data_IF_214929537215
#
_entry.id   IF_214929537215
#
_cell.length_a   1.000
_cell.length_b   1.000
_cell.length_c   1.000
_cell.angle_alpha   90.00
_cell.angle_beta   90.00
_cell.angle_gamma   90.00
#
_symmetry.space_group_name_H-M   'P 1'
#
loop_
_entity.id
_entity.type
_entity.pdbx_description
1 polymer ?
#
# COMPACT_ATOMS: atom_id res chain seq x y z
N UNK A 1 2.22 -23.24 6.23
CA UNK A 1 2.52 -21.86 5.57
C UNK A 1 2.95 -21.57 4.34
N UNK A 2 3.03 -22.46 3.77
CA UNK A 2 3.87 -22.54 2.22
C UNK A 2 2.53 -21.66 1.41
N UNK A 3 1.71 -22.32 1.65
CA UNK A 3 0.55 -22.03 0.54
C UNK A 3 -0.02 -21.14 1.12
N UNK A 4 -0.22 -20.29 2.35
CA UNK A 4 -0.63 -18.72 2.49
C UNK A 4 0.54 -17.74 1.77
N UNK A 5 1.77 -17.60 2.02
CA UNK A 5 2.89 -17.38 1.42
C UNK A 5 2.70 -16.98 0.08
N UNK A 6 2.68 -18.43 -0.83
CA UNK A 6 2.58 -18.08 -2.30
C UNK A 6 0.95 -17.38 -2.69
N UNK A 7 -0.18 -17.52 -1.81
CA UNK A 7 -1.18 -17.21 -2.30
C UNK A 7 -1.11 -15.09 -1.71
N UNK A 8 -0.45 -15.10 -0.58
CA UNK A 8 0.05 -13.43 -0.53
C UNK A 8 1.06 -12.72 -1.79
N UNK A 9 2.07 -13.62 -2.21
CA UNK A 9 2.59 -12.85 -3.49
C UNK A 9 1.52 -13.11 -4.56
N UNK A 10 1.12 -14.14 -5.00
CA UNK A 10 0.38 -13.85 -5.83
C UNK A 10 -0.89 -12.84 -5.38
N UNK A 11 -1.08 -12.57 -4.49
CA UNK A 11 -2.04 -11.17 -4.21
C UNK A 11 -1.22 -9.93 -4.26
N UNK A 12 0.10 -9.79 -3.95
CA UNK A 12 0.94 -8.53 -4.16
C UNK A 12 0.74 -8.43 -5.68
N UNK A 13 1.48 -9.51 -6.44
CA UNK A 13 1.29 -9.33 -8.27
C UNK A 13 0.28 -8.74 -8.49
N UNK A 14 -0.76 -8.72 -8.25
CA UNK A 14 -2.21 -9.06 -8.82
C UNK A 14 -2.29 -7.27 -8.48
N UNK A 15 -2.41 -6.71 -6.88
CA UNK A 15 -1.91 -4.99 -6.64
C UNK A 15 -0.88 -4.43 -7.39
N UNK A 16 0.09 -4.68 -7.80
CA UNK A 16 1.15 -4.01 -8.98
C UNK A 16 0.57 -4.15 -10.11
N UNK A 17 -0.24 -4.83 -10.37
CA UNK A 17 -0.74 -4.86 -11.85
C UNK A 17 -1.86 -4.30 -11.97
N UNK A 18 -2.92 -4.00 -10.94
CA UNK A 18 -3.94 -3.49 -11.19
C UNK A 18 -3.55 -1.65 -10.63
N UNK A 19 -2.19 -1.48 -10.25
CA UNK A 19 -2.06 -0.05 -9.83
C UNK A 19 -2.49 0.98 -11.02
N UNK A 20 -1.46 0.83 -12.24
CA UNK A 20 -1.44 1.17 -13.07
C UNK A 20 -2.76 2.07 -13.78
N UNK A 21 -4.61 0.86 -13.58
CA UNK A 21 -5.34 1.12 -13.91
C UNK A 21 -5.97 2.13 -12.84
N UNK A 22 -5.42 2.17 -11.48
CA UNK A 22 -6.51 2.69 -10.91
C UNK A 22 -5.78 4.36 -10.78
N UNK A 23 -4.34 4.05 -11.22
CA UNK A 23 -3.49 5.23 -11.39
C UNK A 23 -3.95 6.58 -12.47
N UNK A 24 -4.69 5.87 -13.19
CA UNK A 24 -4.98 6.16 -14.63
C UNK A 24 -6.09 6.91 -14.34
N UNK A 25 -7.05 6.17 -13.66
CA UNK A 25 -8.67 6.76 -13.28
C UNK A 25 -8.80 7.70 -12.17
N UNK A 26 -8.13 7.80 -11.57
CA UNK A 26 -7.14 9.36 -10.27
C UNK A 26 -6.48 9.95 -11.10
N UNK A 27 -5.71 10.04 -11.83
CA UNK A 27 -4.86 11.01 -12.01
C UNK A 27 -4.91 11.48 -13.38
N UNK A 28 -5.45 11.17 -14.30
CA UNK A 28 -5.82 11.16 -15.90
C UNK A 28 -5.31 12.97 -16.30
N UNK A 29 -6.18 13.83 -15.85
CA UNK A 29 -6.60 15.18 -15.62
C UNK A 29 -4.92 16.14 -15.35
N UNK A 30 -4.01 15.44 -14.71
CA UNK A 30 -2.91 16.43 -13.95
C UNK A 30 -1.95 16.07 -15.34
N UNK A 31 -1.70 15.18 -15.82
CA UNK A 31 -0.44 14.43 -16.83
C UNK A 31 0.62 13.89 -15.82
N UNK A 32 0.12 13.58 -14.95
CA UNK A 32 1.49 12.68 -13.84
C UNK A 32 1.62 11.36 -14.48
N UNK A 33 2.57 10.54 -14.49
CA UNK A 33 2.45 9.66 -14.70
C UNK A 33 3.24 8.54 -13.16
N UNK A 34 2.87 6.82 -13.24
CA UNK A 34 3.99 6.64 -12.54
C UNK A 34 5.46 6.60 -12.56
N UNK A 35 5.83 6.82 -13.84
CA UNK A 35 7.48 7.25 -14.19
C UNK A 35 8.12 8.27 -13.39
N UNK A 36 6.72 9.72 -13.51
CA UNK A 36 7.32 10.78 -13.20
C UNK A 36 8.30 11.02 -11.86
N UNK A 37 9.66 11.53 -12.03
CA UNK A 37 10.21 11.86 -10.98
C UNK A 37 9.84 13.35 -10.90
N UNK A 38 8.42 12.94 -9.79
CA UNK A 38 7.94 14.49 -8.82
C UNK A 38 8.97 14.97 -8.16
N UNK A 39 10.40 15.12 -8.17
CA UNK A 39 10.58 15.54 -6.79
C UNK A 39 10.34 17.12 -6.23
N UNK A 40 9.65 17.58 -7.03
CA UNK A 40 9.07 18.49 -6.60
C UNK A 40 7.79 18.58 -6.19
N UNK A 41 6.90 17.43 -6.17
CA UNK A 41 5.62 17.28 -5.42
C UNK A 41 6.45 16.62 -4.12
N UNK A 42 7.37 15.91 -3.71
CA UNK A 42 7.49 15.78 -2.12
C UNK A 42 6.99 16.76 -1.11
N UNK A 43 7.24 17.49 -1.02
CA UNK A 43 6.64 18.35 -0.26
C UNK A 43 5.44 18.31 0.08
N UNK A 44 4.57 18.11 -0.94
CA UNK A 44 3.21 18.18 -0.81
C UNK A 44 2.35 17.30 -0.07
N UNK A 45 3.81 15.79 0.39
CA UNK A 45 3.17 14.77 1.25
C UNK A 45 3.40 15.60 2.72
N UNK A 46 4.14 16.27 2.76
CA UNK A 46 3.69 17.09 3.95
C UNK A 46 2.61 17.90 4.39
N UNK A 47 2.99 18.53 3.40
CA UNK A 47 1.32 19.52 3.29
C UNK A 47 -0.09 19.00 3.01
N UNK A 48 -0.32 17.62 2.63
CA UNK A 48 -1.55 16.69 2.76
C UNK A 48 -1.81 16.15 3.78
N UNK A 49 -0.09 16.13 4.04
CA UNK A 49 -0.54 14.94 5.38
C UNK A 49 -0.43 13.53 5.14
N UNK A 50 0.31 12.81 4.48
CA UNK A 50 0.72 11.60 4.41
C UNK A 50 1.93 10.88 4.74
N UNK A 51 1.21 10.08 5.44
CA UNK A 51 2.08 9.84 6.40
C UNK A 51 3.26 8.51 5.56
N UNK A 52 4.44 8.47 6.31
CA UNK A 52 5.24 7.56 5.74
C UNK A 52 4.67 6.14 6.14
N UNK A 53 5.32 5.07 5.28
CA UNK A 53 5.06 3.62 5.19
C UNK A 53 6.43 3.38 6.33
N UNK A 54 5.45 2.16 6.57
CA UNK A 54 6.92 1.43 7.24
C UNK A 54 8.06 1.05 6.77
N UNK A 55 9.65 0.93 7.23
CA UNK A 55 10.63 0.60 6.37
C UNK A 55 10.41 -1.05 6.35
N UNK A 56 10.57 -1.85 5.11
CA UNK A 56 11.06 -3.15 5.03
C UNK A 56 12.13 -3.83 4.68
N UNK A 57 13.00 -2.79 4.34
CA UNK A 57 13.99 -2.82 3.67
C UNK A 57 15.42 -3.26 4.40
N UNK A 58 15.39 -4.03 5.74
CA UNK A 58 16.38 -4.11 6.85
C UNK A 58 17.03 -5.51 7.18
N UNK A 59 18.01 -6.10 6.61
CA UNK A 59 18.49 -7.30 6.62
C UNK A 59 18.22 -7.75 8.12
N UNK A 60 17.94 -7.44 8.67
CA UNK A 60 17.90 -7.30 10.56
C UNK A 60 16.56 -8.01 11.15
N UNK A 61 15.49 -7.80 10.14
CA UNK A 61 13.95 -7.93 9.95
C UNK A 61 14.21 -9.58 10.52
N UNK A 62 13.13 -9.61 11.79
CA UNK A 62 12.49 -11.26 11.65
C UNK A 62 11.21 -11.12 11.23
N UNK A 63 10.85 -12.74 10.67
CA UNK A 63 9.81 -13.29 10.12
C UNK A 63 8.59 -12.07 10.88
N UNK A 64 8.56 -12.55 12.24
CA UNK A 64 7.40 -11.36 13.11
C UNK A 64 7.20 -10.33 12.84
N UNK A 65 8.50 -9.70 12.67
CA UNK A 65 8.90 -7.94 12.30
C UNK A 65 7.99 -7.64 10.90
N UNK A 66 8.51 -8.26 9.91
CA UNK A 66 8.30 -8.25 8.64
C UNK A 66 6.55 -8.14 8.61
N UNK A 67 6.27 -9.68 8.92
CA UNK A 67 4.53 -9.61 8.53
C UNK A 67 3.72 -8.34 9.49
N UNK A 68 4.93 -7.92 10.78
CA UNK A 68 3.88 -7.11 11.53
C UNK A 68 3.71 -5.92 10.71
N UNK A 69 5.07 -5.36 10.44
CA UNK A 69 5.25 -4.06 9.11
C UNK A 69 4.38 -4.04 7.81
N UNK A 70 4.10 -4.92 7.12
CA UNK A 70 4.18 -5.33 5.97
C UNK A 70 2.08 -5.23 6.53
N UNK A 71 1.58 -5.71 7.37
CA UNK A 71 0.14 -5.57 7.94
C UNK A 71 0.33 -4.59 8.16
N UNK A 72 0.73 -3.73 8.95
CA UNK A 72 0.73 -2.12 9.45
C UNK A 72 0.91 -1.03 8.28
N UNK A 73 1.77 -1.12 7.23
CA UNK A 73 1.73 -0.61 6.03
C UNK A 73 0.16 -0.78 4.73
N UNK A 74 -0.19 -1.97 5.41
CA UNK A 74 -1.11 -2.60 4.08
C UNK A 74 -2.47 -1.25 4.50
N UNK A 75 -2.51 -1.53 5.93
CA UNK A 75 -3.34 -0.67 6.55
C UNK A 75 -3.34 0.53 6.49
N UNK A 76 -2.64 1.14 6.63
CA UNK A 76 -2.14 2.52 6.45
C UNK A 76 -2.73 2.87 5.41
N UNK A 77 -2.14 2.33 3.88
CA UNK A 77 -2.59 2.47 2.41
C UNK A 77 -3.86 2.36 1.74
N UNK A 78 -4.25 1.28 2.81
CA UNK A 78 -5.71 1.02 2.41
C UNK A 78 -6.80 2.48 2.92
N UNK A 79 -6.22 2.68 4.41
CA UNK A 79 -6.79 3.53 4.87
C UNK A 79 -6.95 5.15 4.13
N UNK A 80 -5.48 5.60 4.21
CA UNK A 80 -4.80 6.42 2.99
C UNK A 80 -6.15 6.51 1.55
N UNK A 81 -5.82 5.53 0.85
CA UNK A 81 -6.86 5.58 -0.67
C UNK A 81 -8.02 5.54 -0.34
N UNK A 82 -8.60 4.95 0.52
CA UNK A 82 -10.18 5.04 1.24
C UNK A 82 -10.48 6.69 1.04
N UNK A 83 -9.86 7.31 2.16
CA UNK A 83 -10.28 8.84 2.02
C UNK A 83 -10.05 9.66 0.41
N UNK A 84 -8.93 9.36 -0.09
CA UNK A 84 -9.16 10.13 -1.01
C UNK A 84 -10.01 9.21 -2.15
N UNK A 85 -10.57 8.54 -2.25
CA UNK A 85 -11.25 7.85 -3.36
C UNK A 85 -12.63 8.07 -2.59
N UNK A 86 -12.90 8.29 -1.44
CA UNK A 86 -14.33 9.20 -0.89
C UNK A 86 -14.50 10.36 -1.87
N UNK A 87 -13.20 11.25 -1.59
CA UNK A 87 -13.63 12.63 -2.17
C UNK A 87 -13.44 12.60 -3.84
N UNK A 88 -12.94 11.60 -4.63
CA UNK A 88 -12.93 11.75 -5.76
C UNK A 88 -13.91 11.24 -6.06
N UNK A 89 -15.16 10.55 -5.71
CA UNK A 89 -16.40 9.65 -5.77
C UNK A 89 -16.30 8.53 -6.47
N UNK A 90 -15.31 7.69 -6.16
CA UNK A 90 -15.01 6.45 -6.09
C UNK A 90 -14.56 5.83 -7.38
N UNK A 91 -13.75 5.54 -8.00
CA UNK A 91 -13.46 4.74 -9.21
C UNK A 91 -13.59 3.23 -9.33
N UNK A 92 -14.08 2.63 -9.95
CA UNK A 92 -14.60 1.15 -9.94
C UNK A 92 -12.86 0.42 -10.00
N UNK A 93 -11.94 0.97 -10.93
CA UNK A 93 -10.49 0.10 -10.81
C UNK A 93 -9.64 0.97 -9.02
N UNK A 94 -10.34 1.96 -8.52
CA UNK A 94 -9.61 1.93 -7.20
C UNK A 94 -10.49 1.27 -6.33
N UNK A 95 -11.34 1.18 -6.47
CA UNK A 95 -11.92 -0.35 -5.33
C UNK A 95 -11.96 -1.84 -5.36
N UNK A 96 -11.39 -2.14 -7.05
CA UNK A 96 -11.27 -3.36 -7.19
C UNK A 96 -9.81 -3.45 -6.66
N UNK A 97 -8.85 -2.40 -6.56
CA UNK A 97 -7.71 -2.23 -5.90
C UNK A 97 -7.36 -2.09 -4.06
N UNK A 98 -8.76 -1.55 -3.59
CA UNK A 98 -8.64 -1.96 -2.28
C UNK A 98 -9.35 -2.71 -1.74
N UNK A 99 -10.26 -3.72 -2.78
CA UNK A 99 -10.34 -4.85 -2.44
C UNK A 99 -8.82 -5.83 -2.51
N UNK A 100 -8.57 -5.69 -3.64
CA UNK A 100 -7.04 -6.42 -2.93
C UNK A 100 -6.01 -6.23 -2.03
N UNK A 101 -6.05 -4.99 -1.89
CA UNK A 101 -5.32 -4.56 -0.66
C UNK A 101 -6.04 -5.44 0.53
N UNK A 102 -7.27 -5.53 0.85
CA UNK A 102 -7.85 -6.34 1.80
C UNK A 102 -7.20 -7.67 1.38
N UNK A 103 -7.56 -7.94 0.66
CA UNK A 103 -7.78 -9.42 0.74
C UNK A 103 -5.92 -10.05 0.98
N UNK A 104 -5.33 -8.95 0.34
CA UNK A 104 -3.74 -9.65 0.90
C UNK A 104 -3.34 -9.23 2.51
N UNK A 105 -3.93 -8.16 3.09
CA UNK A 105 -4.07 -7.88 4.49
C UNK A 105 -4.46 -9.51 5.37
N UNK A 106 -5.59 -9.73 4.53
CA UNK A 106 -6.52 -11.42 5.05
C UNK A 106 -5.46 -12.58 5.29
N UNK A 107 -4.78 -11.97 4.33
CA UNK A 107 -3.70 -13.73 3.98
C UNK A 107 -2.36 -13.41 5.07
N UNK A 108 -1.73 -12.24 5.06
CA UNK A 108 -1.13 -11.73 6.20
C UNK A 108 -1.54 -12.25 7.48
N UNK A 109 -2.76 -11.89 7.73
CA UNK A 109 -3.12 -12.34 9.28
C UNK A 109 -3.41 -13.89 9.51
N UNK A 110 -3.43 -14.54 8.24
CA UNK A 110 -3.62 -15.63 8.53
C UNK A 110 -2.26 -16.27 8.79
N UNK A 111 -1.04 -15.60 8.18
CA UNK A 111 0.17 -15.90 8.35
C UNK A 111 0.70 -16.30 9.17
N UNK A 112 0.33 -14.59 9.97
CA UNK A 112 0.59 -14.69 11.72
C UNK A 112 -0.22 -15.54 12.46
N UNK A 113 -0.95 -16.20 12.11
CA UNK A 113 -1.77 -16.82 13.08
C UNK A 113 -1.02 -18.28 12.54
N UNK A 114 -0.70 -18.47 11.85
CA UNK A 114 -0.10 -19.79 11.60
C UNK A 114 1.42 -20.08 12.08
N UNK A 115 2.12 -18.80 12.49
CA UNK A 115 3.27 -18.57 13.18
C UNK A 115 3.26 -18.28 14.39
N UNK A 116 1.90 -18.04 15.19
CA UNK A 116 1.89 -17.81 16.28
C UNK A 116 2.14 -16.44 16.64
N UNK A 117 2.29 -15.59 16.12
CA UNK A 117 2.37 -13.94 16.05
C UNK A 117 1.16 -13.75 16.46
N UNK A 118 1.65 -12.46 17.60
CA UNK A 118 0.13 -11.83 17.70
C UNK A 118 -0.21 -10.91 16.91
N UNK A 119 -1.18 -10.27 16.96
CA UNK A 119 -1.96 -9.51 15.51
C UNK A 119 -1.45 -7.60 16.44
N UNK A 120 -1.11 -6.88 16.39
CA UNK A 120 -0.27 -5.69 16.38
C UNK A 120 -1.89 -4.95 15.59
N UNK A 121 -2.83 -3.91 16.23
CA UNK A 121 -3.00 -3.39 15.76
C UNK A 121 -2.65 -2.06 15.51
N UNK A 122 -1.87 -1.69 14.38
CA UNK A 122 -1.49 -0.24 14.11
C UNK A 122 -2.77 0.74 14.12
N UNK A 123 -2.83 1.59 15.09
CA UNK A 123 -3.28 3.27 15.21
C UNK A 123 -2.66 4.26 14.98
N UNK A 124 -1.86 4.05 13.78
CA UNK A 124 -1.44 5.52 13.15
C UNK A 124 -2.61 6.35 12.60
N UNK A 125 -3.11 7.62 13.60
CA UNK A 125 -3.69 8.19 13.33
C UNK A 125 -3.46 9.64 12.27
N UNK A 126 -3.88 10.24 10.85
CA UNK A 126 -3.38 10.82 10.27
C UNK A 126 -5.12 11.75 9.98
N UNK A 127 -4.75 12.80 9.57
CA UNK A 127 -5.27 13.77 8.45
C UNK A 127 -5.35 14.49 7.56
N UNK A 128 -5.40 14.37 6.65
CA UNK A 128 -5.66 14.62 5.19
C UNK A 128 -5.85 15.66 4.94
N UNK A 129 -5.18 17.04 3.94
CA UNK A 129 -5.55 17.78 4.08
C UNK A 129 -6.05 18.09 2.61
N UNK A 130 -7.14 17.60 1.89
CA UNK A 130 -7.46 17.64 0.41
C UNK A 130 -8.15 18.71 0.18
N UNK A 131 -7.20 20.11 -0.36
CA UNK A 131 -8.43 21.08 -0.71
C UNK A 131 -8.38 21.61 -2.32
N UNK A 132 -9.53 20.86 -2.89
CA UNK A 132 -9.47 21.09 -4.59
C UNK A 132 -8.63 19.76 -5.28
N UNK A 133 -9.33 20.15 -6.36
CA UNK A 133 -9.07 18.70 -7.65
C UNK A 133 -7.92 18.60 -7.31
N UNK A 134 -7.17 19.51 -8.05
CA UNK A 134 -5.47 19.23 -8.07
C UNK A 134 -4.98 18.54 -7.06
N UNK A 135 -5.34 19.05 -5.62
CA UNK A 135 -4.66 18.38 -4.62
C UNK A 135 -4.99 17.12 -4.02
N UNK A 136 -6.29 16.74 -4.19
CA UNK A 136 -6.73 15.92 -4.32
C UNK A 136 -6.14 14.49 -5.18
N UNK A 137 -5.66 15.39 -6.54
CA UNK A 137 -5.62 14.25 -7.35
C UNK A 137 -4.05 13.85 -7.59
N UNK A 138 -2.61 15.29 -7.10
CA UNK A 138 -1.81 14.41 -6.41
C UNK A 138 -1.78 13.69 -5.44
N UNK A 139 -2.46 13.75 -4.49
CA UNK A 139 -2.44 13.05 -3.38
C UNK A 139 -2.68 11.47 -3.37
N UNK A 140 -3.70 11.25 -4.59
CA UNK A 140 -4.00 9.97 -5.01
C UNK A 140 -2.69 9.29 -5.74
N UNK A 141 -1.92 10.19 -6.70
CA UNK A 141 -1.05 10.15 -7.83
C UNK A 141 0.39 9.56 -6.70
N UNK A 142 0.39 10.29 -5.54
CA UNK A 142 2.12 10.02 -4.44
C UNK A 142 1.16 8.86 -3.91
N UNK A 143 0.14 8.72 -3.15
CA UNK A 143 -0.02 7.34 -2.65
C UNK A 143 0.09 6.35 -3.62
N UNK A 144 -0.43 6.36 -4.80
CA UNK A 144 -0.50 5.23 -5.78
C UNK A 144 1.09 4.54 -5.48
N UNK A 145 1.75 5.86 -5.52
CA UNK A 145 3.26 5.75 -6.41
C UNK A 145 4.15 5.08 -4.99
N UNK A 146 3.21 5.52 -3.62
CA UNK A 146 3.87 4.85 -2.49
C UNK A 146 3.63 3.40 -2.84
N UNK A 147 2.06 2.93 -2.91
CA UNK A 147 1.74 1.56 -2.86
C UNK A 147 2.34 0.75 -3.28
N UNK A 148 2.68 1.15 -4.81
CA UNK A 148 3.51 0.25 -5.38
C UNK A 148 5.05 -0.09 -5.18
N UNK A 149 5.54 1.10 -4.91
CA UNK A 149 6.75 1.05 -4.14
C UNK A 149 7.11 0.02 -2.32
N UNK A 150 5.81 0.03 -1.79
CA UNK A 150 5.32 -0.88 -0.98
C UNK A 150 5.53 -2.10 -1.21
N UNK A 151 4.71 -2.47 -2.04
CA UNK A 151 4.01 -4.06 -2.57
C UNK A 151 5.27 -4.22 -3.48
N UNK A 152 5.71 -3.82 -4.04
CA UNK A 152 7.39 -4.16 -4.36
C UNK A 152 8.39 -4.94 -3.16
N UNK A 153 8.75 -4.36 -2.26
CA UNK A 153 8.73 -4.79 -1.10
C UNK A 153 8.17 -6.00 -0.48
N UNK A 154 7.33 -5.93 -0.08
CA UNK A 154 6.20 -7.04 0.22
C UNK A 154 6.92 -8.37 -0.38
N UNK A 155 6.61 -8.27 -1.71
CA UNK A 155 6.76 -8.92 -2.73
C UNK A 155 8.46 -9.53 -2.17
N UNK A 156 9.23 -9.02 -2.12
CA UNK A 156 10.72 -9.62 -1.84
C UNK A 156 10.29 -10.02 -0.51
N UNK A 157 9.91 -9.33 0.37
CA UNK A 157 9.97 -9.87 1.76
C UNK A 157 9.41 -11.03 1.96
N UNK A 158 8.39 -11.41 0.90
CA UNK A 158 7.49 -12.83 1.38
C UNK A 158 8.26 -13.39 0.53
N UNK A 159 8.74 -13.26 -0.85
CA UNK A 159 10.03 -14.16 -1.29
C UNK A 159 11.39 -14.82 -0.09
N UNK A 160 11.47 -13.77 0.54
CA UNK A 160 12.88 -14.39 1.47
C UNK A 160 11.91 -15.27 2.30
N UNK A 161 10.70 -14.98 2.74
CA UNK A 161 10.12 -16.14 4.14
C UNK A 161 9.93 -17.14 3.48
N UNK A 162 9.36 -17.35 1.68
CA UNK A 162 9.48 -18.50 1.07
C UNK A 162 10.47 -19.28 0.54
N UNK A 163 11.54 -18.50 0.67
CA UNK A 163 13.00 -19.05 0.40
C UNK A 163 13.98 -19.75 1.66
N UNK A 164 13.22 -19.73 2.79
CA UNK A 164 13.51 -19.78 4.06
C UNK A 164 12.80 -20.86 4.51
N UNK A 165 11.71 -21.22 4.29
CA UNK A 165 11.44 -22.65 4.90
C UNK A 165 11.56 -23.76 4.17
#
# INVERSE_FOLDING_TARGET
MTHAVESAMSLAQKILRDIPGAHEACVTTTGLTLSSEAKDLEYLLNDIGIPAPPVLKSEELTMEMSLSRIVEGLELHHKLLQEIGAVLSSTEELNLLLADVTDLSAQLHEMQRLAKIPSTESKKAFTLQLNGDYQVRVAAHLSLKQLRSFTQDVFRSLRHIALSN
#
